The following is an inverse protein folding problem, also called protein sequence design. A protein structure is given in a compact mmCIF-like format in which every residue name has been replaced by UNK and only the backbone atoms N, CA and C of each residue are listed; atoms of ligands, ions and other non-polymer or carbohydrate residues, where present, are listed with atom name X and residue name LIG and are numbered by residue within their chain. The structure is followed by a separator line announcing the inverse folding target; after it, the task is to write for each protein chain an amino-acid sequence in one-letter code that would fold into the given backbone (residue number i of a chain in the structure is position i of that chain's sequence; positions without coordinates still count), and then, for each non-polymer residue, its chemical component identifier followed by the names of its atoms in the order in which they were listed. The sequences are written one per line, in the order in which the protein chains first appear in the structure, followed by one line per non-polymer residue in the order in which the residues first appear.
data_IF_486734933237
#
_entry.id   IF_486734933237
#
_cell.length_a   1.000
_cell.length_b   1.000
_cell.length_c   1.000
_cell.angle_alpha   90.00
_cell.angle_beta   90.00
_cell.angle_gamma   90.00
#
_symmetry.space_group_name_H-M   'P 1'
#
loop_
_entity.id
_entity.type
_entity.pdbx_description
1 polymer ?
#
# COMPACT_ATOMS: atom_id res chain seq x y z
N UNK A 1 19.45 -4.67 -14.72
CA UNK A 1 17.77 -3.83 -14.58
C UNK A 1 17.76 -4.08 -12.70
N UNK A 2 17.67 -2.93 -12.55
CA UNK A 2 17.40 -2.92 -11.04
C UNK A 2 16.21 -2.17 -11.57
N UNK A 3 15.33 -2.65 -10.85
CA UNK A 3 13.92 -2.57 -10.65
C UNK A 3 13.66 -1.30 -9.50
N UNK A 4 12.17 -0.91 -9.83
CA UNK A 4 12.13 0.26 -8.43
C UNK A 4 11.65 -0.37 -7.35
N UNK A 5 11.57 0.03 -6.18
CA UNK A 5 11.52 -0.26 -4.78
C UNK A 5 10.15 1.04 -4.20
N UNK A 6 9.50 0.13 -3.54
CA UNK A 6 8.15 1.60 -3.20
C UNK A 6 8.76 2.18 -1.83
N UNK A 7 9.16 3.57 -2.28
CA UNK A 7 9.76 4.65 -0.89
C UNK A 7 8.45 5.89 -0.93
N UNK A 8 8.07 5.79 0.52
CA UNK A 8 7.12 6.89 0.81
C UNK A 8 7.71 8.13 1.93
N UNK A 9 8.61 8.70 1.38
CA UNK A 9 8.84 9.81 2.17
C UNK A 9 8.52 10.59 2.57
N UNK A 10 7.18 10.82 2.85
CA UNK A 10 5.94 11.61 3.46
C UNK A 10 5.35 10.64 4.91
N UNK A 11 6.07 9.35 5.11
CA UNK A 11 5.02 8.47 5.55
C UNK A 11 5.75 8.53 7.00
N UNK A 12 5.97 8.66 7.92
CA UNK A 12 6.67 9.07 9.43
C UNK A 12 6.41 7.48 9.83
N UNK A 13 7.59 7.31 10.69
CA UNK A 13 7.53 5.77 11.27
C UNK A 13 6.62 5.48 11.97
N UNK A 14 6.08 6.63 12.98
CA UNK A 14 4.82 6.45 13.37
C UNK A 14 3.73 5.83 12.98
N UNK A 15 3.68 6.17 11.51
CA UNK A 15 2.71 5.23 10.90
C UNK A 15 2.83 3.94 10.79
N UNK A 16 3.71 3.16 11.53
CA UNK A 16 4.19 1.41 11.58
C UNK A 16 4.01 0.89 9.84
N UNK A 17 4.01 1.47 9.25
CA UNK A 17 4.58 1.16 7.96
C UNK A 17 5.81 0.98 7.34
N UNK A 18 6.11 -0.91 6.85
CA UNK A 18 7.16 -0.80 6.77
C UNK A 18 7.17 -1.44 5.22
N UNK A 19 8.83 -1.24 4.55
CA UNK A 19 8.85 -1.71 3.09
C UNK A 19 9.57 -2.77 3.09
N UNK A 20 9.62 -4.48 2.98
CA UNK A 20 10.63 -5.15 2.89
C UNK A 20 10.27 -5.71 1.87
N UNK A 21 11.60 -5.90 0.93
CA UNK A 21 11.41 -7.06 -0.20
C UNK A 21 10.36 -6.79 -1.21
N UNK A 22 10.01 -5.06 -1.14
CA UNK A 22 8.80 -4.28 -2.36
C UNK A 22 7.91 -4.49 -1.58
N UNK A 23 7.74 -5.28 -0.60
CA UNK A 23 6.04 -5.64 0.06
C UNK A 23 6.12 -4.57 1.56
N UNK A 24 4.98 -3.78 1.23
CA UNK A 24 4.11 -2.61 1.91
C UNK A 24 3.58 -3.75 3.17
N UNK A 25 3.99 -3.97 4.38
CA UNK A 25 3.39 -4.30 5.43
C UNK A 25 3.89 -3.64 6.82
N UNK A 26 2.25 -3.42 8.21
CA UNK A 26 1.36 -4.30 8.01
C UNK A 26 0.01 -3.64 7.50
N UNK A 27 -0.53 -4.58 6.26
CA UNK A 27 -1.44 -4.27 5.46
C UNK A 27 -2.64 -4.86 5.32
N UNK A 28 -4.15 -4.73 6.10
CA UNK A 28 -4.86 -6.22 5.73
C UNK A 28 -5.58 -5.67 4.48
N UNK A 29 -5.56 -6.74 3.68
CA UNK A 29 -6.05 -6.83 2.12
C UNK A 29 -5.44 -6.21 1.51
N UNK A 30 -3.79 -5.79 1.76
CA UNK A 30 -2.66 -4.77 0.98
C UNK A 30 -3.34 -3.61 0.85
N UNK A 31 -4.21 -3.27 1.69
CA UNK A 31 -5.48 -1.69 1.61
C UNK A 31 -5.33 -0.79 2.79
N UNK A 32 -5.41 -1.57 4.31
CA UNK A 32 -5.78 -0.80 5.55
C UNK A 32 -4.48 -1.39 6.22
N UNK A 33 -4.08 0.03 6.83
CA UNK A 33 -3.35 -0.04 7.41
C UNK A 33 -3.72 -0.44 8.81
N UNK A 34 -2.85 -1.70 9.54
CA UNK A 34 -3.52 -2.24 10.76
C UNK A 34 -3.69 -1.20 11.93
N UNK A 35 -2.00 -0.84 12.30
CA UNK A 35 -1.41 0.15 13.35
C UNK A 35 -2.78 1.25 13.36
N UNK A 36 -3.04 1.85 11.86
CA UNK A 36 -3.93 3.48 11.76
C UNK A 36 -5.28 3.31 11.01
N UNK A 37 -6.29 2.39 11.24
CA UNK A 37 -7.51 2.01 10.25
C UNK A 37 -8.05 3.34 9.82
N UNK A 38 -7.57 4.31 10.21
CA UNK A 38 -7.89 5.86 9.21
C UNK A 38 -6.88 5.75 8.11
N UNK A 39 -5.86 4.94 8.02
CA UNK A 39 -4.90 4.98 6.93
C UNK A 39 -5.33 3.72 5.95
N UNK A 40 -5.63 4.08 5.00
CA UNK A 40 -5.24 2.84 3.57
C UNK A 40 -4.12 3.35 2.72
N UNK A 41 -3.63 2.13 1.83
CA UNK A 41 -2.64 2.69 0.49
C UNK A 41 -3.47 1.86 0.12
N UNK A 42 -3.71 2.82 -1.78
CA UNK A 42 -4.34 2.42 -2.49
C UNK A 42 -2.93 2.10 -3.85
N UNK A 43 -2.67 1.11 -4.57
CA UNK A 43 -2.17 0.83 -5.98
C UNK A 43 -0.83 0.08 -6.12
N UNK A 44 -1.10 -0.36 -4.65
CA UNK A 44 0.10 -1.10 -4.34
C UNK A 44 0.68 -2.35 -5.22
N UNK A 45 -0.65 -3.53 -5.52
CA UNK A 45 -0.25 -4.18 -6.80
C UNK A 45 0.56 -3.93 -7.87
N UNK A 46 1.71 -4.12 -8.66
CA UNK A 46 1.89 -3.83 -9.38
C UNK A 46 1.91 -4.34 -11.30
N UNK A 47 0.98 -5.82 -11.12
CA UNK A 47 1.33 -6.89 -12.16
C UNK A 47 -0.69 -7.25 -12.50
N UNK A 48 -1.35 -6.16 -11.57
CA UNK A 48 -3.25 -5.92 -11.96
C UNK A 48 -2.84 -4.57 -13.03
N UNK A 49 -4.43 -4.98 -13.46
CA UNK A 49 -5.11 -4.09 -14.30
C UNK A 49 -5.20 -3.03 -13.55
N UNK A 50 -4.57 -1.97 -13.31
CA UNK A 50 -4.39 -0.97 -12.42
C UNK A 50 -6.12 0.31 -12.26
N UNK A 51 -7.17 0.16 -13.24
CA UNK A 51 -7.93 1.12 -13.49
C UNK A 51 -9.03 0.23 -12.93
N UNK A 52 -9.19 -0.65 -12.62
CA UNK A 52 -10.37 -1.52 -12.26
C UNK A 52 -10.26 -2.10 -10.51
N UNK A 53 -8.52 -2.15 -10.25
CA UNK A 53 -8.25 -2.12 -8.91
C UNK A 53 -8.44 -1.23 -8.07
N UNK A 54 -8.33 0.70 -8.66
CA UNK A 54 -8.62 1.37 -8.31
C UNK A 54 -9.95 1.36 -7.81
N UNK A 55 -11.21 1.51 -8.64
CA UNK A 55 -12.22 1.21 -8.66
C UNK A 55 -12.48 0.34 -7.28
N UNK A 56 -12.01 -0.78 -7.66
CA UNK A 56 -12.26 -1.79 -6.30
C UNK A 56 -12.23 -1.49 -5.08
N UNK A 57 -10.87 -0.96 -4.70
CA UNK A 57 -10.09 -0.58 -3.75
C UNK A 57 -11.07 0.80 -3.10
N UNK A 58 -11.39 1.84 -3.66
CA UNK A 58 -12.39 3.03 -3.83
C UNK A 58 -13.50 2.49 -3.26
N UNK A 59 -14.38 1.49 -3.80
CA UNK A 59 -15.62 1.09 -3.29
C UNK A 59 -15.95 -0.08 -2.05
N UNK A 60 -14.30 -0.34 -1.67
CA UNK A 60 -13.84 -1.21 -0.41
C UNK A 60 -14.05 -0.43 0.79
N UNK A 61 -13.33 0.73 0.58
CA UNK A 61 -13.16 1.92 1.37
C UNK A 61 -14.60 3.04 1.83
#
# INVERSE_FOLDING_TARGET
MQGYTYRYPFLHESCGIKVVNKNVQPLYKHLINIEHPSMCIIGIPGDTVVFYMFDLQVSST
#
